data_IF_548466112031
#
_entry.id   IF_548466112031
#
_cell.length_a   1.000
_cell.length_b   1.000
_cell.length_c   1.000
_cell.angle_alpha   90.00
_cell.angle_beta   90.00
_cell.angle_gamma   90.00
#
_symmetry.space_group_name_H-M   'P 1'
#
loop_
_entity.id
_entity.type
_entity.pdbx_description
1 polymer ?
#
# COMPACT_ATOMS: atom_id res chain seq x y z
N UNK A 1 14.02 -3.81 -4.94
CA UNK A 1 13.54 -5.23 -6.11
C UNK A 1 14.27 -4.11 -7.41
N UNK A 2 14.52 -4.88 -8.59
CA UNK A 2 15.69 -3.86 -9.74
C UNK A 2 13.93 -3.65 -10.63
N UNK A 3 14.36 -1.98 -11.04
CA UNK A 3 13.71 -1.61 -12.28
C UNK A 3 13.09 -2.38 -13.13
N UNK A 4 14.38 -2.84 -13.67
CA UNK A 4 14.43 -3.77 -14.83
C UNK A 4 13.00 -5.09 -14.70
N UNK A 5 12.75 -5.12 -13.66
CA UNK A 5 12.17 -6.56 -13.23
C UNK A 5 10.86 -5.85 -12.90
N UNK A 6 10.91 -4.85 -12.26
CA UNK A 6 9.07 -4.13 -12.28
C UNK A 6 7.96 -4.11 -13.46
N UNK A 7 9.37 -3.25 -14.66
CA UNK A 7 9.44 -3.47 -16.20
C UNK A 7 8.60 -4.31 -16.96
N UNK A 8 9.71 -5.56 -16.91
CA UNK A 8 9.55 -6.68 -17.32
C UNK A 8 7.42 -7.27 -16.69
N UNK A 9 7.54 -7.20 -15.25
CA UNK A 9 6.64 -7.53 -14.91
C UNK A 9 5.06 -7.12 -15.29
N UNK A 10 5.74 -5.06 -15.01
CA UNK A 10 4.07 -4.96 -15.37
C UNK A 10 3.76 -4.85 -17.56
N UNK A 11 4.93 -5.24 -18.25
CA UNK A 11 4.84 -5.41 -19.31
C UNK A 11 3.54 -7.00 -19.64
N UNK A 12 4.04 -7.46 -19.17
CA UNK A 12 3.70 -9.04 -19.16
C UNK A 12 2.29 -9.21 -18.49
N UNK A 13 2.15 -8.81 -17.20
CA UNK A 13 1.08 -8.88 -16.36
C UNK A 13 -0.27 -8.00 -16.03
N UNK A 14 -1.33 -8.01 -16.28
CA UNK A 14 -2.44 -7.06 -15.82
C UNK A 14 -2.36 -6.24 -14.58
N UNK A 15 -2.43 -4.96 -14.75
CA UNK A 15 -2.28 -4.29 -13.26
C UNK A 15 -2.18 -5.01 -11.83
N UNK A 16 -3.91 -5.74 -12.13
CA UNK A 16 -3.31 -6.19 -10.42
C UNK A 16 -3.04 -7.47 -9.86
N UNK A 17 -2.40 -8.46 -11.09
CA UNK A 17 -1.13 -9.63 -10.90
C UNK A 17 -0.10 -8.51 -10.85
N UNK A 18 0.75 -7.64 -11.62
CA UNK A 18 1.48 -7.00 -11.12
C UNK A 18 1.78 -6.92 -9.99
N UNK A 19 0.16 -5.69 -9.51
CA UNK A 19 0.39 -5.44 -7.73
C UNK A 19 0.50 -6.29 -7.09
N UNK A 20 -0.22 -8.36 -7.13
CA UNK A 20 0.19 -9.26 -6.92
C UNK A 20 1.63 -9.55 -6.06
N UNK A 21 2.32 -9.62 -7.63
CA UNK A 21 3.32 -10.52 -7.77
C UNK A 21 4.41 -9.42 -6.80
N UNK A 22 4.59 -7.78 -7.00
CA UNK A 22 5.12 -7.02 -6.26
C UNK A 22 5.00 -7.15 -4.74
N UNK A 23 3.48 -7.26 -4.20
CA UNK A 23 3.50 -7.70 -2.66
C UNK A 23 3.87 -9.01 -2.30
N UNK A 24 3.68 -9.94 -2.90
CA UNK A 24 4.13 -11.33 -2.81
C UNK A 24 6.15 -11.30 -2.80
N UNK A 25 6.43 -11.26 -3.64
CA UNK A 25 7.89 -10.51 -3.39
C UNK A 25 8.21 -9.83 -1.91
N UNK A 26 7.85 -8.89 -1.89
CA UNK A 26 8.20 -8.37 -0.65
C UNK A 26 7.84 -8.92 0.75
N UNK A 27 6.57 -9.41 0.50
CA UNK A 27 6.17 -10.32 1.79
C UNK A 27 7.48 -11.23 1.64
N UNK A 28 8.14 -12.39 1.17
CA UNK A 28 8.80 -13.62 0.66
C UNK A 28 10.10 -12.96 1.24
N UNK A 29 10.61 -11.76 0.69
CA UNK A 29 11.88 -10.85 0.94
C UNK A 29 11.90 -10.49 2.41
N UNK A 30 10.69 -9.99 3.60
CA UNK A 30 10.53 -9.59 4.52
C UNK A 30 10.87 -10.88 5.52
N UNK A 31 9.99 -12.22 4.90
CA UNK A 31 9.94 -13.75 5.66
C UNK A 31 11.76 -13.79 5.82
N UNK A 32 12.27 -13.56 4.91
CA UNK A 32 13.82 -13.98 4.61
C UNK A 32 14.63 -12.98 5.05
N UNK A 33 14.08 -12.06 5.98
CA UNK A 33 15.15 -10.81 6.51
C UNK A 33 15.81 -10.35 5.55
N UNK A 34 15.40 -10.02 4.13
CA UNK A 34 15.87 -9.30 3.25
C UNK A 34 15.34 -7.52 3.19
N UNK A 35 16.44 -6.94 3.59
CA UNK A 35 16.08 -5.75 3.19
C UNK A 35 15.68 -5.08 4.83
N UNK A 36 16.46 -5.68 6.08
CA UNK A 36 16.41 -5.05 6.68
C UNK A 36 17.22 -4.25 7.59
N UNK A 37 17.95 -3.95 6.82
CA UNK A 37 18.93 -2.83 6.59
C UNK A 37 18.76 -1.78 5.75
N UNK A 38 17.79 -1.90 4.83
CA UNK A 38 17.25 -0.70 3.98
C UNK A 38 15.95 0.20 3.97
N UNK A 39 16.76 1.76 4.44
CA UNK A 39 16.02 2.95 5.01
C UNK A 39 14.54 2.85 4.04
N UNK A 40 14.13 2.16 3.16
CA UNK A 40 12.88 2.08 2.31
C UNK A 40 12.39 0.89 3.00
N UNK A 41 13.07 -0.27 4.17
CA UNK A 41 11.79 -0.98 4.87
C UNK A 41 12.34 -1.68 5.99
N UNK A 42 12.95 -1.04 6.58
CA UNK A 42 14.09 -1.09 7.86
C UNK A 42 12.93 -1.06 9.03
N UNK A 43 11.59 -0.27 8.95
CA UNK A 43 11.24 0.28 9.64
C UNK A 43 9.93 -1.16 9.88
N UNK A 44 10.04 -1.90 8.76
CA UNK A 44 8.68 -2.95 8.75
C UNK A 44 9.53 -3.94 9.85
N UNK A 45 10.74 -4.20 10.07
CA UNK A 45 11.32 -5.28 10.99
C UNK A 45 11.00 -4.68 12.34
N UNK A 46 11.14 -3.50 12.50
CA UNK A 46 10.97 -3.06 14.53
C UNK A 46 9.79 -2.34 14.90
N UNK A 47 8.41 -2.97 13.96
CA UNK A 47 7.23 -2.36 14.24
C UNK A 47 6.81 -2.92 15.78
N UNK A 48 7.50 -3.99 16.32
CA UNK A 48 7.41 -4.65 17.65
C UNK A 48 8.14 -3.70 18.61
N UNK A 49 8.78 -2.96 18.20
CA UNK A 49 9.56 -1.74 19.70
C UNK A 49 8.46 -0.72 19.65
N UNK A 50 7.35 -0.84 18.80
CA UNK A 50 6.41 0.81 18.91
C UNK A 50 5.12 0.49 19.00
N UNK A 51 4.73 -0.90 18.53
CA UNK A 51 3.13 -1.44 19.02
C UNK A 51 3.54 -2.87 19.83
N UNK A 52 2.97 -3.02 20.35
CA UNK A 52 2.03 -4.17 21.40
C UNK A 52 0.56 -4.66 21.27
N UNK A 53 0.63 -6.50 21.57
CA UNK A 53 -0.93 -6.81 21.28
C UNK A 53 -1.96 -6.02 22.36
N UNK A 54 -2.91 -6.03 21.74
CA UNK A 54 -3.93 -5.76 21.62
C UNK A 54 -3.75 -3.62 21.37
N UNK A 55 -2.69 -3.48 20.86
CA UNK A 55 -3.28 -2.18 20.43
C UNK A 55 -3.81 -1.83 19.20
N UNK A 56 -4.52 -0.28 19.51
CA UNK A 56 -5.41 -0.38 18.22
C UNK A 56 -4.48 0.51 17.21
N UNK A 57 -4.25 0.55 15.71
CA UNK A 57 -3.56 1.13 14.98
C UNK A 57 -4.57 1.80 13.85
N UNK A 58 -4.03 2.55 13.19
CA UNK A 58 -4.12 2.96 11.85
C UNK A 58 -3.01 2.75 10.73
N UNK A 59 -3.20 2.60 9.88
CA UNK A 59 -1.84 2.82 8.52
C UNK A 59 -2.66 3.29 7.48
N UNK A 60 -1.83 4.64 7.19
CA UNK A 60 -2.54 5.28 6.30
C UNK A 60 -1.64 5.79 5.47
N UNK A 61 -2.58 5.37 3.85
CA UNK A 61 -1.74 5.09 2.99
C UNK A 61 -1.52 3.71 2.52
N UNK A 62 -2.20 2.31 3.40
CA UNK A 62 -2.10 1.29 3.51
C UNK A 62 -1.62 0.20 2.47
N UNK A 63 -1.67 0.80 1.06
CA UNK A 63 -0.97 0.39 -0.29
C UNK A 63 -1.29 -1.37 -0.24
N UNK A 64 -0.21 -2.07 -0.45
CA UNK A 64 -0.14 -3.33 -1.12
C UNK A 64 -0.05 -4.22 0.44
N UNK A 65 -0.76 -3.56 1.34
CA UNK A 65 -0.50 -3.52 3.22
C UNK A 65 0.98 -4.25 3.48
N UNK A 66 1.61 -3.38 3.52
CA UNK A 66 3.19 -4.39 3.87
C UNK A 66 3.11 -3.97 5.41
N UNK A 67 2.59 -2.69 5.89
CA UNK A 67 2.50 -2.34 7.84
C UNK A 67 1.60 -3.09 8.00
N UNK A 68 -0.06 -2.63 7.47
CA UNK A 68 -1.10 -3.23 8.04
C UNK A 68 -1.28 -5.29 8.28
N UNK A 69 -0.37 -5.21 7.80
CA UNK A 69 -0.44 -7.12 7.70
C UNK A 69 0.37 -7.70 8.85
N UNK A 70 1.55 -6.87 8.95
CA UNK A 70 2.56 -6.67 10.48
C UNK A 70 2.01 -6.18 11.38
N UNK A 71 1.41 -5.28 11.64
CA UNK A 71 0.80 -4.41 12.51
C UNK A 71 -0.39 -5.63 12.59
N UNK A 72 -1.20 -5.96 12.18
CA UNK A 72 -2.27 -6.96 12.47
C UNK A 72 -1.61 -8.26 13.48
N UNK A 73 -0.62 -9.18 12.60
CA UNK A 73 -0.17 -9.69 13.66
C UNK A 73 0.09 -9.39 15.06
N UNK A 74 1.17 -8.38 15.02
CA UNK A 74 1.66 -7.38 16.52
C UNK A 74 0.36 -7.17 17.59
N UNK A 75 -0.58 -6.47 17.01
CA UNK A 75 -1.61 -6.45 17.61
C UNK A 75 -2.49 -7.55 18.30
N UNK A 76 -2.58 -8.95 17.34
CA UNK A 76 -3.42 -9.97 17.54
C UNK A 76 -4.56 -9.66 17.90
N UNK A 77 -5.31 -10.76 18.36
CA UNK A 77 -6.86 -10.91 18.72
C UNK A 77 -7.45 -9.64 19.20
N UNK A 78 -6.84 -9.12 20.65
CA UNK A 78 -7.62 -8.29 21.45
C UNK A 78 -6.89 -6.65 20.59
N UNK A 79 -6.07 -6.78 19.66
CA UNK A 79 -5.70 -5.09 18.84
C UNK A 79 -6.69 -4.97 17.61
N UNK A 80 -6.58 -3.92 17.04
CA UNK A 80 -7.36 -3.97 15.43
C UNK A 80 -6.36 -2.81 15.03
N UNK A 81 -6.81 -3.01 13.69
CA UNK A 81 -6.37 -1.98 12.28
C UNK A 81 -6.65 -1.41 11.43
N UNK A 82 -6.40 -0.34 11.38
CA UNK A 82 -7.67 0.23 10.33
C UNK A 82 -6.46 0.85 9.40
N UNK A 83 -6.95 0.28 8.03
CA UNK A 83 -6.04 0.47 6.68
C UNK A 83 -6.73 1.15 5.87
N UNK A 84 -6.24 2.09 5.63
CA UNK A 84 -6.46 3.57 4.70
C UNK A 84 -5.93 3.59 3.49
N UNK A 85 -6.54 2.96 2.53
CA UNK A 85 -6.32 2.80 1.09
C UNK A 85 -7.45 3.44 0.09
N UNK A 86 -7.36 4.80 -0.23
CA UNK A 86 -8.16 4.74 -1.27
C UNK A 86 -8.44 4.49 -2.56
N UNK A 87 -7.27 4.49 -3.28
CA UNK A 87 -6.61 3.61 -4.72
C UNK A 87 -7.40 2.41 -5.04
N UNK A 88 -8.76 2.41 -5.78
CA UNK A 88 -9.34 1.16 -5.87
C UNK A 88 -8.39 0.05 -6.81
N UNK A 89 -7.50 -0.03 -7.54
CA UNK A 89 -6.87 -0.94 -7.70
C UNK A 89 -5.57 -1.40 -6.80
N UNK A 90 -5.08 -0.50 -6.25
CA UNK A 90 -4.09 -1.14 -5.13
C UNK A 90 -5.26 -1.38 -3.74
N UNK A 91 -5.98 -1.22 -3.50
CA UNK A 91 -7.15 -1.65 -2.39
C UNK A 91 -7.20 -2.78 -2.62
N UNK A 92 -7.73 -3.39 -3.91
CA UNK A 92 -8.56 -4.58 -4.17
C UNK A 92 -6.83 -5.70 -4.11
N UNK A 93 -6.16 -5.93 -4.00
CA UNK A 93 -4.66 -6.19 -3.78
C UNK A 93 -4.54 -6.28 -1.97
N UNK A 94 -4.66 -4.70 -1.65
CA UNK A 94 -4.60 -5.12 -0.19
C UNK A 94 -5.69 -6.26 0.68
N UNK A 95 -6.61 -6.01 -0.24
CA UNK A 95 -8.36 -6.93 0.62
C UNK A 95 -7.34 -8.38 0.24
N UNK A 96 -6.64 -8.79 -0.71
CA UNK A 96 -6.66 -9.91 -0.84
C UNK A 96 -5.16 -10.30 0.21
N UNK A 97 -4.08 -9.36 0.25
CA UNK A 97 -3.03 -9.14 1.46
C UNK A 97 -3.99 -9.66 2.63
N UNK A 98 -4.46 -9.05 3.04
CA UNK A 98 -5.30 -9.27 4.41
C UNK A 98 -6.09 -10.10 4.67
N UNK A 99 -6.63 -10.53 3.79
CA UNK A 99 -7.94 -11.35 3.95
C UNK A 99 -7.82 -12.99 5.04
N UNK A 100 -6.51 -12.88 5.33
CA UNK A 100 -6.54 -13.95 6.76
C UNK A 100 -5.87 -12.70 7.92
N UNK A 101 -6.57 -11.64 7.88
CA UNK A 101 -6.08 -10.97 9.01
C UNK A 101 -7.76 -10.43 9.99
N UNK A 102 -7.89 -11.46 10.88
CA UNK A 102 -9.91 -10.88 11.39
C UNK A 102 -9.62 -9.84 12.07
N UNK A 103 -8.68 -8.96 12.18
CA UNK A 103 -8.34 -7.62 13.02
C UNK A 103 -8.11 -6.81 12.30
N UNK A 104 -8.46 -6.28 11.00
CA UNK A 104 -8.46 -5.23 10.42
C UNK A 104 -9.93 -5.05 9.58
N UNK A 105 -10.09 -3.74 9.52
CA UNK A 105 -11.09 -3.04 9.01
C UNK A 105 -10.03 -1.87 7.67
N UNK A 106 -10.81 -2.22 6.41
CA UNK A 106 -10.01 -1.61 5.06
C UNK A 106 -10.87 -0.55 4.67
N UNK A 107 -10.54 0.56 4.89
CA UNK A 107 -11.23 2.04 4.75
C UNK A 107 -10.82 2.68 3.35
N UNK A 108 -11.78 2.91 2.29
CA UNK A 108 -11.48 2.92 1.25
C UNK A 108 -11.63 4.47 0.72
N UNK A 109 -11.11 5.42 1.68
CA UNK A 109 -11.50 6.66 1.55
C UNK A 109 -10.17 7.55 1.18
N UNK A 110 -10.08 8.58 1.43
CA UNK A 110 -8.80 9.71 1.41
C UNK A 110 -9.25 10.31 3.33
N UNK A 111 -8.18 10.69 3.23
CA UNK A 111 -8.19 11.47 5.36
C UNK A 111 -8.08 12.87 4.64
N UNK A 112 -9.13 14.14 4.69
CA UNK A 112 -8.99 14.92 4.72
C UNK A 112 -9.54 16.27 6.20
N UNK A 113 -9.25 17.80 6.20
CA UNK A 113 -10.06 18.50 6.59
C UNK A 113 -11.88 18.66 6.59
N UNK A 114 -12.15 18.00 5.81
CA UNK A 114 -13.57 18.24 5.18
C UNK A 114 -13.68 16.92 4.32
N UNK A 115 -15.71 16.25 4.54
CA UNK A 115 -15.72 15.67 3.30
C UNK A 115 -15.81 16.15 1.80
N UNK A 116 -16.12 15.27 1.12
CA UNK A 116 -15.45 15.65 -0.26
C UNK A 116 -14.77 14.82 -1.48
N UNK A 117 -14.64 15.40 -2.07
CA UNK A 117 -13.81 14.35 -3.66
C UNK A 117 -12.14 15.28 -4.03
N UNK A 118 -11.36 14.36 -4.02
CA UNK A 118 -10.18 14.21 -4.65
C UNK A 118 -9.61 14.18 -5.50
N UNK A 119 -8.96 14.07 -7.14
CA UNK A 119 -8.65 13.91 -7.72
C UNK A 119 -7.08 13.13 -7.17
N UNK A 120 -6.20 11.91 -7.86
CA UNK A 120 -5.34 11.89 -7.54
C UNK A 120 -4.73 11.25 -9.03
N UNK A 121 -3.57 11.44 -9.40
CA UNK A 121 -2.55 11.18 -10.54
C UNK A 121 -1.18 10.11 -9.99
N UNK A 122 -0.99 9.77 -11.12
CA UNK A 122 0.00 8.63 -11.07
C UNK A 122 0.70 8.84 -12.76
N UNK A 123 2.31 9.38 -12.47
CA UNK A 123 2.77 9.45 -14.12
C UNK A 123 3.71 9.28 -14.02
N UNK A 124 3.99 7.81 -13.21
CA UNK A 124 5.36 6.61 -13.12
C UNK A 124 4.93 5.35 -14.69
N UNK A 125 4.30 5.34 -14.96
CA UNK A 125 3.86 4.39 -15.95
C UNK A 125 5.19 5.32 -17.55
N UNK A 126 4.76 6.60 -17.41
CA UNK A 126 5.38 7.36 -18.54
C UNK A 126 7.06 7.70 -17.80
N UNK A 127 7.56 7.72 -16.85
CA UNK A 127 8.56 8.26 -16.37
C UNK A 127 9.34 6.92 -16.60
N UNK A 128 8.80 5.54 -15.71
CA UNK A 128 9.57 4.78 -15.08
C UNK A 128 9.51 3.37 -15.66
N UNK A 129 8.10 3.29 -16.85
CA UNK A 129 7.85 2.27 -17.45
C UNK A 129 6.94 1.33 -16.87
N UNK A 130 7.11 1.98 -15.20
CA UNK A 130 5.40 0.79 -14.80
C UNK A 130 5.06 1.55 -13.54
N UNK A 131 3.82 1.18 -13.19
CA UNK A 131 3.16 1.48 -12.28
C UNK A 131 3.60 1.68 -10.96
N UNK A 132 3.80 3.05 -9.97
CA UNK A 132 4.50 3.27 -8.71
C UNK A 132 3.71 3.14 -7.75
N UNK A 133 3.13 1.99 -6.51
CA UNK A 133 2.04 2.69 -5.46
C UNK A 133 2.33 3.83 -4.70
N UNK A 134 3.40 3.59 -4.40
CA UNK A 134 3.57 5.00 -3.54
C UNK A 134 4.04 5.95 -3.87
N UNK A 135 3.84 6.68 -4.92
CA UNK A 135 3.87 7.67 -6.37
C UNK A 135 2.87 8.01 -6.47
N UNK A 136 1.76 8.55 -5.97
CA UNK A 136 0.62 8.94 -5.90
C UNK A 136 0.56 10.74 -6.10
N UNK A 137 -0.02 11.40 -6.79
CA UNK A 137 -0.65 12.97 -5.96
C UNK A 137 -1.87 13.33 -6.54
N UNK A 138 -1.76 14.34 -5.10
CA UNK A 138 -3.04 15.33 -5.49
C UNK A 138 -3.14 15.83 -6.94
N UNK A 139 -3.69 15.70 -7.85
CA UNK A 139 -4.08 16.64 -8.81
C UNK A 139 -4.71 18.05 -8.74
N UNK A 140 -3.24 18.76 -9.30
CA UNK A 140 -4.10 20.41 -8.80
C UNK A 140 -4.17 20.83 -10.17
N UNK A 141 -4.67 21.79 -10.73
CA UNK A 141 -5.22 22.66 -12.18
C UNK A 141 -4.20 22.33 -12.89
N UNK A 142 -4.46 21.67 -13.72
CA UNK A 142 -3.33 21.24 -14.97
C UNK A 142 -2.17 20.56 -14.67
N UNK A 143 -2.05 19.77 -13.71
CA UNK A 143 -1.20 18.87 -13.42
C UNK A 143 -1.42 17.52 -14.55
N UNK A 144 -0.79 16.75 -15.29
CA UNK A 144 -0.71 15.81 -16.26
C UNK A 144 -0.43 14.20 -15.36
N UNK A 145 -1.18 13.50 -15.74
CA UNK A 145 -0.82 12.03 -15.08
C UNK A 145 -1.23 11.08 -16.27
N UNK A 146 -0.25 9.57 -16.06
CA UNK A 146 -1.20 8.60 -16.90
C UNK A 146 -2.09 7.70 -16.93
N UNK A 147 -2.26 8.06 -15.04
CA UNK A 147 -3.66 7.04 -14.22
C UNK A 147 -3.89 8.22 -13.76
N UNK A 148 -5.29 8.56 -13.38
CA UNK A 148 -6.35 8.95 -12.88
C UNK A 148 -7.37 8.39 -11.85
N UNK A 149 -7.25 8.53 -10.65
CA UNK A 149 -8.21 8.62 -9.56
C UNK A 149 -9.04 9.67 -8.89
N UNK A 150 -10.93 9.58 -8.72
CA UNK A 150 -11.26 10.26 -7.93
C UNK A 150 -11.65 9.29 -6.85
N UNK A 151 -11.47 10.02 -6.09
CA UNK A 151 -11.66 9.67 -4.31
C UNK A 151 -12.18 10.49 -3.76
N UNK A 152 -13.46 9.82 -2.36
CA UNK A 152 -14.03 10.42 -1.61
C UNK A 152 -12.83 10.61 -0.23
N UNK A 153 -13.31 11.63 0.01
CA UNK A 153 -12.51 12.41 1.56
C UNK A 153 -13.71 12.39 2.75
N UNK A 154 -12.76 11.86 3.26
CA UNK A 154 -13.95 12.02 4.93
C UNK A 154 -13.15 12.42 6.21
#
# INVERSE_FOLDING_TARGET
MNRLLHKLLYRILPLGGYLQTVSAMFFLSHRLGIGRHAPATEYTFHLDRLMRAGDLTIDIGANLGYYARLMSRIAGRNGHVYAVEPVAPIRRVLERNLSGCGNVDILPYALGAAEGEIRMGNATVRTGGYFGTGQNFVMEAGAEADVEFTLSLI
#
